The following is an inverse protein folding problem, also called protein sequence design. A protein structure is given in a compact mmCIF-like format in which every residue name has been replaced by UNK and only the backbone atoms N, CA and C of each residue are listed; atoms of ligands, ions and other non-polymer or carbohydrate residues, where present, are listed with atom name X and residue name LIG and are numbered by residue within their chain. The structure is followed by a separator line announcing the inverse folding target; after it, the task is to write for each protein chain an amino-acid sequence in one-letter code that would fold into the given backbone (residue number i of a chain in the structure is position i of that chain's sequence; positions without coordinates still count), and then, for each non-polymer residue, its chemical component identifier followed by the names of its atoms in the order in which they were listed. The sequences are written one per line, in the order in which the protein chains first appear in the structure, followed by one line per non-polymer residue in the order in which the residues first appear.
data_IF_278138759496
#
_entry.id   IF_278138759496
#
_cell.length_a   1.000
_cell.length_b   1.000
_cell.length_c   1.000
_cell.angle_alpha   90.00
_cell.angle_beta   90.00
_cell.angle_gamma   90.00
#
_symmetry.space_group_name_H-M   'P 1'
#
loop_
_entity.id
_entity.type
_entity.pdbx_description
1 polymer ?
#
# COMPACT_ATOMS: atom_id res chain seq x y z
N UNK A 1 9.37 5.44 7.87
CA UNK A 1 8.34 4.58 7.27
C UNK A 1 7.43 3.97 8.35
N UNK A 2 7.39 3.40 8.86
CA UNK A 2 6.73 2.83 9.92
C UNK A 2 5.57 3.59 10.17
N UNK A 3 5.13 4.82 9.99
CA UNK A 3 3.71 5.48 9.86
C UNK A 3 2.80 4.87 8.77
N UNK A 4 3.34 4.53 7.89
CA UNK A 4 2.57 4.27 7.07
C UNK A 4 1.83 3.01 6.70
N UNK A 5 2.48 1.51 7.55
CA UNK A 5 1.78 0.96 8.18
C UNK A 5 0.86 0.62 8.90
N UNK A 6 0.93 1.22 9.74
CA UNK A 6 0.12 1.53 10.96
C UNK A 6 -1.41 2.49 10.00
N UNK A 7 -1.48 3.09 9.16
CA UNK A 7 -2.47 3.96 8.43
C UNK A 7 -2.88 2.46 7.56
N UNK A 8 -2.11 1.52 6.83
CA UNK A 8 -3.26 0.69 6.47
C UNK A 8 -3.41 -0.45 7.44
N UNK A 9 -3.16 -0.57 8.77
CA UNK A 9 -3.47 -1.41 9.62
C UNK A 9 -4.84 -0.46 10.10
N UNK A 10 -4.89 0.90 10.23
CA UNK A 10 -6.18 1.31 10.68
C UNK A 10 -7.27 1.47 9.38
N UNK A 11 -7.12 1.32 8.15
CA UNK A 11 -8.03 1.25 7.24
C UNK A 11 -8.68 -0.18 6.73
N UNK A 12 -7.62 -0.88 6.96
CA UNK A 12 -7.82 -2.07 7.01
C UNK A 12 -9.04 -2.67 7.81
N UNK A 13 -8.58 -2.51 9.14
CA UNK A 13 -9.87 -2.54 10.68
C UNK A 13 -10.79 -2.40 10.42
N UNK A 14 -11.52 -2.18 9.58
CA UNK A 14 -12.81 -1.86 9.20
C UNK A 14 -13.54 -2.88 8.33
N UNK A 15 -12.85 -3.51 7.88
CA UNK A 15 -13.07 -4.80 7.03
C UNK A 15 -13.80 -4.49 5.64
N UNK A 16 -14.01 -3.57 5.65
CA UNK A 16 -14.84 -3.00 4.19
C UNK A 16 -13.80 -2.71 2.78
N UNK A 17 -12.35 -3.52 2.77
CA UNK A 17 -11.22 -3.18 2.01
C UNK A 17 -10.96 -4.79 2.08
N UNK A 18 -10.50 -5.40 1.29
CA UNK A 18 -10.14 -6.58 1.01
C UNK A 18 -8.39 -6.50 0.71
N UNK A 19 -8.04 -5.38 0.54
CA UNK A 19 -6.61 -4.94 0.30
C UNK A 19 -6.25 -3.49 -0.01
N UNK A 20 -4.87 -3.04 0.41
CA UNK A 20 -4.39 -1.44 0.62
C UNK A 20 -3.39 -1.25 -0.04
N UNK A 21 -2.81 -0.02 -0.31
CA UNK A 21 -1.69 0.15 -0.66
C UNK A 21 -1.43 1.59 -0.53
N UNK A 22 0.06 1.98 -0.17
CA UNK A 22 0.41 3.39 -0.53
C UNK A 22 1.55 3.58 -1.21
N UNK A 23 1.37 3.83 -2.49
CA UNK A 23 2.11 4.17 -4.05
C UNK A 23 2.67 5.48 -3.68
N UNK A 24 3.83 5.94 -3.50
CA UNK A 24 4.44 7.55 -4.34
C UNK A 24 4.82 7.10 -5.63
N UNK A 25 4.29 8.22 -6.11
CA UNK A 25 4.15 8.32 -7.79
C UNK A 25 5.32 9.11 -8.54
N UNK A 26 5.99 10.14 -7.60
CA UNK A 26 7.02 11.26 -7.78
C UNK A 26 8.38 10.55 -7.77
N UNK A 27 9.37 10.88 -9.35
CA UNK A 27 10.58 11.15 -9.73
C UNK A 27 11.06 9.31 -9.66
N UNK A 28 10.45 8.15 -8.62
CA UNK A 28 10.70 6.68 -8.83
C UNK A 28 9.67 6.36 -8.13
N UNK A 29 8.30 5.28 -8.89
CA UNK A 29 7.46 5.18 -7.94
C UNK A 29 7.77 4.07 -7.44
N UNK A 30 7.23 3.72 -6.31
CA UNK A 30 7.58 2.67 -5.75
C UNK A 30 6.81 2.60 -4.30
N UNK A 31 5.98 1.21 -3.73
CA UNK A 31 5.54 1.46 -2.45
C UNK A 31 5.74 2.00 -1.42
N UNK A 32 5.11 2.60 -0.80
CA UNK A 32 5.67 2.89 0.39
C UNK A 32 5.19 2.15 1.48
N UNK A 33 3.84 1.48 1.72
CA UNK A 33 3.10 0.53 2.55
C UNK A 33 2.25 -0.48 1.72
N UNK A 34 2.31 -1.46 1.76
CA UNK A 34 1.00 -2.15 1.20
C UNK A 34 0.32 -3.50 2.39
N UNK A 35 -0.46 -4.03 2.26
CA UNK A 35 -1.04 -4.99 3.05
C UNK A 35 -0.62 -6.30 2.88
N UNK A 36 0.62 -6.99 3.39
CA UNK A 36 0.87 -8.22 3.41
C UNK A 36 0.70 -9.55 2.77
N UNK A 37 1.12 -9.85 1.53
CA UNK A 37 0.64 -11.19 0.88
C UNK A 37 -0.80 -11.02 -0.18
N UNK A 38 -1.04 -9.53 0.13
CA UNK A 38 -2.13 -9.26 -1.26
C UNK A 38 -1.38 -8.71 -2.49
N UNK A 39 -2.36 -8.30 -3.45
CA UNK A 39 -2.14 -8.40 -4.60
C UNK A 39 -1.16 -6.47 -4.45
N UNK A 40 -2.05 -6.01 -3.98
CA UNK A 40 -1.24 -4.16 -4.26
C UNK A 40 0.07 -4.20 -3.86
N UNK A 41 0.82 -5.21 -2.97
CA UNK A 41 2.01 -4.71 -2.74
C UNK A 41 2.80 -5.75 -3.89
N UNK A 42 2.22 -5.93 -5.03
CA UNK A 42 3.04 -6.21 -6.42
C UNK A 42 3.18 -5.16 -7.18
N UNK A 43 2.22 -3.80 -6.91
CA UNK A 43 2.44 -2.90 -8.14
C UNK A 43 3.52 -2.44 -8.59
N UNK A 44 4.16 -2.41 -9.87
CA UNK A 44 5.17 -1.79 -10.68
C UNK A 44 5.49 -0.63 -10.71
N UNK A 45 6.35 0.04 -11.56
CA UNK A 45 6.35 1.19 -11.57
C UNK A 45 6.23 1.79 -12.93
N UNK A 46 6.05 0.86 -13.39
CA UNK A 46 5.22 0.43 -15.01
C UNK A 46 3.27 1.08 -14.88
N UNK A 47 3.26 0.88 -13.58
CA UNK A 47 1.55 0.53 -13.45
C UNK A 47 1.10 1.67 -12.47
N UNK A 48 2.20 2.41 -12.15
CA UNK A 48 1.82 3.87 -11.39
C UNK A 48 1.73 5.13 -12.49
#
# INVERSE_FOLDING_TARGET
MSGWSSYIDNLMANFTCQDMAIVGYKDTPFIWAAAPGKTFAHITPAEV
#
